data_IF_655078183758
#
_entry.id   IF_655078183758
#
_cell.length_a   1.000
_cell.length_b   1.000
_cell.length_c   1.000
_cell.angle_alpha   90.00
_cell.angle_beta   90.00
_cell.angle_gamma   90.00
#
_symmetry.space_group_name_H-M   'P 1'
#
loop_
_entity.id
_entity.type
_entity.pdbx_description
1 polymer ?
#
# COMPACT_ATOMS: atom_id res chain seq x y z
N UNK A 1 -9.33 22.54 17.43
CA UNK A 1 -8.82 22.03 16.09
C UNK A 1 -7.73 22.52 15.96
N UNK A 2 -7.62 24.11 15.94
CA UNK A 2 -6.30 24.91 15.54
C UNK A 2 -5.07 24.83 16.70
N UNK A 3 -5.47 24.79 17.96
CA UNK A 3 -4.29 24.54 19.06
C UNK A 3 -3.41 23.48 18.89
N UNK A 4 -3.87 22.19 17.89
CA UNK A 4 -2.98 21.28 17.68
C UNK A 4 -1.69 21.31 16.28
N UNK A 5 -2.97 22.10 15.10
CA UNK A 5 -1.68 22.59 14.30
C UNK A 5 -0.70 23.17 14.49
N UNK A 6 -1.20 23.99 14.99
CA UNK A 6 0.32 25.25 15.51
C UNK A 6 1.32 24.59 16.64
N UNK A 7 0.93 23.54 17.54
CA UNK A 7 1.81 23.15 18.52
C UNK A 7 3.18 21.62 17.26
N UNK A 8 1.87 21.14 15.46
CA UNK A 8 2.93 19.95 15.45
C UNK A 8 4.22 20.63 14.60
N UNK A 9 3.06 21.95 13.73
CA UNK A 9 3.99 23.05 12.75
C UNK A 9 5.19 24.07 13.89
N UNK A 10 4.96 24.02 15.01
CA UNK A 10 5.92 25.04 15.44
C UNK A 10 7.37 23.82 16.48
N UNK A 11 6.35 22.78 16.93
CA UNK A 11 7.77 22.17 17.53
C UNK A 11 9.27 21.43 16.22
N UNK A 12 9.76 22.48 16.40
CA UNK A 12 10.82 22.15 15.97
C UNK A 12 11.51 20.99 15.80
N UNK A 13 11.49 20.03 15.33
CA UNK A 13 11.75 18.65 14.90
C UNK A 13 13.19 18.50 14.91
N UNK A 14 14.09 19.75 15.74
CA UNK A 14 15.64 19.76 15.22
C UNK A 14 16.54 21.03 15.87
N UNK A 15 15.74 21.24 17.08
CA UNK A 15 16.10 21.88 18.27
C UNK A 15 17.28 21.44 19.11
N UNK A 16 17.12 19.94 19.17
CA UNK A 16 18.25 19.54 20.09
C UNK A 16 19.35 18.76 19.27
N UNK A 17 20.83 18.86 19.49
CA UNK A 17 21.89 18.77 18.67
C UNK A 17 21.31 16.99 18.28
N UNK A 18 21.85 16.35 17.71
CA UNK A 18 21.50 14.83 17.81
C UNK A 18 22.73 14.61 18.31
N UNK A 19 22.93 13.58 18.94
CA UNK A 19 24.16 13.16 20.36
C UNK A 19 24.43 13.32 21.43
N UNK A 20 23.06 14.60 21.80
CA UNK A 20 23.04 14.78 23.13
C UNK A 20 22.28 13.87 24.05
N UNK A 21 22.14 12.65 23.53
CA UNK A 21 21.88 12.25 24.61
C UNK A 21 22.43 10.86 24.67
N UNK A 22 21.99 9.99 25.97
CA UNK A 22 22.82 9.04 25.95
C UNK A 22 21.40 7.96 24.97
N UNK A 23 22.38 6.89 24.69
CA UNK A 23 21.62 5.87 24.01
C UNK A 23 21.10 4.85 25.48
N UNK A 24 19.80 4.70 25.41
CA UNK A 24 18.96 3.88 26.39
C UNK A 24 18.36 2.65 25.71
N UNK A 25 18.32 1.34 26.26
CA UNK A 25 17.52 0.42 26.11
C UNK A 25 16.08 0.61 26.53
N UNK A 26 14.94 0.70 25.33
CA UNK A 26 13.75 0.98 25.91
C UNK A 26 12.95 -0.03 26.93
N UNK A 27 13.34 -1.77 26.79
CA UNK A 27 13.58 -2.28 28.04
C UNK A 27 14.10 -2.07 29.38
N UNK A 28 14.92 -1.07 28.91
CA UNK A 28 15.54 -0.67 30.75
C UNK A 28 14.75 0.73 31.33
N UNK A 29 14.16 0.90 30.19
CA UNK A 29 13.09 2.21 30.85
C UNK A 29 11.71 1.49 31.44
N UNK A 30 11.71 2.95 32.66
CA UNK A 30 10.61 2.57 33.61
C UNK A 30 9.46 2.76 32.81
N UNK A 31 8.39 1.79 32.93
CA UNK A 31 7.27 2.03 32.44
C UNK A 31 6.74 3.55 32.43
N UNK A 32 6.64 3.70 33.49
CA UNK A 32 6.17 5.40 34.03
C UNK A 32 7.20 6.02 33.01
N UNK A 33 7.78 6.14 32.28
CA UNK A 33 8.76 7.35 31.44
C UNK A 33 7.81 7.01 30.51
N UNK A 34 7.93 5.86 30.08
CA UNK A 34 7.38 5.48 28.54
C UNK A 34 5.66 5.50 28.70
N UNK A 35 4.73 5.13 29.73
CA UNK A 35 3.38 6.20 30.11
C UNK A 35 3.56 7.70 29.85
N UNK A 36 4.40 8.53 30.42
CA UNK A 36 4.79 9.89 30.03
C UNK A 36 4.59 10.13 28.91
N UNK A 37 5.51 9.53 28.16
CA UNK A 37 5.87 9.83 27.02
C UNK A 37 4.43 9.77 25.66
N UNK A 38 3.99 8.53 25.47
CA UNK A 38 3.11 7.89 24.90
C UNK A 38 1.85 9.00 25.58
N UNK A 39 1.81 9.40 26.34
CA UNK A 39 0.57 10.41 26.95
C UNK A 39 0.63 12.06 26.44
N UNK A 40 2.03 12.15 25.81
CA UNK A 40 2.60 13.37 25.78
C UNK A 40 2.52 13.65 24.16
N UNK A 41 2.57 12.08 23.35
CA UNK A 41 2.18 12.04 22.26
C UNK A 41 1.05 13.13 21.29
N UNK A 42 1.41 13.98 20.72
CA UNK A 42 0.19 14.58 19.56
C UNK A 42 -0.59 14.18 18.82
N UNK A 43 -1.62 12.76 19.42
CA UNK A 43 -2.39 11.92 18.85
C UNK A 43 -3.90 12.39 19.02
N UNK A 44 -5.11 11.98 18.69
CA UNK A 44 -6.00 12.11 18.64
C UNK A 44 -6.70 10.44 18.77
N UNK A 45 -5.67 9.52 18.29
CA UNK A 45 -5.62 8.15 18.01
C UNK A 45 -5.36 7.72 19.77
N UNK A 46 -6.58 6.87 20.66
CA UNK A 46 -5.67 6.14 21.80
C UNK A 46 -5.14 5.35 21.79
N UNK A 47 -4.25 5.90 22.65
CA UNK A 47 -2.41 5.05 22.75
C UNK A 47 -2.33 4.44 24.06
N UNK A 48 -3.15 3.54 24.31
CA UNK A 48 -3.17 2.99 25.82
C UNK A 48 -1.17 1.76 26.02
N UNK A 49 -0.45 1.56 27.05
CA UNK A 49 0.41 1.47 27.20
C UNK A 49 0.21 -0.19 27.57
N UNK A 50 1.01 -0.97 27.25
CA UNK A 50 1.13 -2.41 27.90
C UNK A 50 1.86 -3.01 27.54
N UNK A 51 2.60 -3.93 27.81
CA UNK A 51 4.01 -4.92 27.37
C UNK A 51 4.02 -5.28 25.70
N UNK A 52 2.88 -5.32 24.94
CA UNK A 52 2.93 -5.57 23.63
C UNK A 52 3.23 -3.95 22.73
N UNK A 53 2.85 -2.91 23.52
CA UNK A 53 3.55 -2.04 22.95
C UNK A 53 4.49 -1.53 23.47
N UNK A 54 4.97 -1.34 24.43
CA UNK A 54 6.33 -1.26 24.93
C UNK A 54 7.33 -2.18 24.23
N UNK A 55 7.32 -3.79 23.15
CA UNK A 55 8.17 -4.57 22.78
C UNK A 55 7.94 -3.81 21.14
N UNK A 56 6.70 -3.46 20.89
CA UNK A 56 6.58 -2.77 19.60
C UNK A 56 7.57 -1.23 19.32
N UNK A 57 8.11 -0.37 20.54
CA UNK A 57 8.29 0.42 20.84
C UNK A 57 10.17 -0.17 20.65
N UNK A 58 10.45 -0.96 21.52
CA UNK A 58 11.86 -1.74 21.16
C UNK A 58 12.53 -2.28 19.83
N UNK A 59 11.23 -2.74 19.16
CA UNK A 59 11.73 -3.09 17.70
C UNK A 59 12.25 -1.73 16.91
N UNK A 60 11.71 -0.66 17.06
CA UNK A 60 12.49 0.38 16.60
C UNK A 60 13.94 1.11 17.29
N UNK A 61 13.58 1.38 18.40
CA UNK A 61 14.73 2.32 18.77
C UNK A 61 16.07 0.93 19.45
N UNK A 62 15.24 -0.27 19.69
CA UNK A 62 16.71 -0.85 20.26
C UNK A 62 16.96 -1.89 19.25
N UNK A 63 16.00 -2.65 18.55
CA UNK A 63 16.49 -4.01 17.57
C UNK A 63 16.70 -3.28 16.32
N UNK A 64 16.56 -1.94 15.61
CA UNK A 64 16.10 -1.48 15.10
C UNK A 64 16.82 -0.28 14.65
N UNK A 65 17.82 0.60 15.30
CA UNK A 65 18.01 2.06 15.04
C UNK A 65 18.09 2.46 13.60
N UNK A 66 19.52 1.54 13.48
CA UNK A 66 19.37 1.93 11.95
C UNK A 66 18.17 2.14 10.94
N UNK A 67 17.62 1.57 10.97
CA UNK A 67 16.21 1.59 10.03
C UNK A 67 15.62 2.83 10.58
N UNK A 68 15.23 3.37 11.56
CA UNK A 68 14.64 4.51 12.13
C UNK A 68 15.51 5.89 11.73
N UNK A 69 17.25 5.79 11.57
CA UNK A 69 17.87 6.79 10.93
C UNK A 69 17.19 6.71 9.10
N UNK A 70 17.30 5.57 8.57
CA UNK A 70 16.41 6.09 7.33
C UNK A 70 15.16 6.38 7.10
N UNK A 71 14.60 5.93 8.04
CA UNK A 71 13.39 6.48 8.09
C UNK A 71 13.25 8.12 8.17
N UNK A 72 13.55 8.24 9.18
CA UNK A 72 13.59 9.56 9.13
C UNK A 72 14.14 10.97 8.18
N UNK A 73 15.15 10.25 7.43
CA UNK A 73 15.82 10.87 6.62
C UNK A 73 15.01 10.50 5.42
N UNK A 74 13.71 10.03 5.15
CA UNK A 74 13.33 9.53 3.97
C UNK A 74 11.94 10.42 4.32
N UNK A 75 11.54 10.30 5.74
CA UNK A 75 10.48 11.19 6.97
C UNK A 75 10.29 12.64 6.10
N UNK A 76 12.22 13.33 5.91
CA UNK A 76 11.85 14.68 5.76
C UNK A 76 11.49 15.23 4.29
N UNK A 77 11.07 14.06 3.56
CA UNK A 77 10.41 14.40 2.18
C UNK A 77 9.04 13.44 2.10
N UNK A 78 8.78 12.51 2.79
CA UNK A 78 7.53 11.61 2.15
C UNK A 78 6.15 12.42 3.73
N UNK A 79 6.59 12.42 4.73
CA UNK A 79 5.91 12.80 5.79
C UNK A 79 5.32 14.21 5.53
N UNK A 80 5.50 15.16 5.18
CA UNK A 80 4.94 16.70 5.04
C UNK A 80 3.79 16.34 3.81
N UNK A 81 4.07 15.62 2.80
CA UNK A 81 3.12 15.22 1.59
C UNK A 81 2.18 14.81 2.48
N UNK A 82 2.31 13.19 2.87
CA UNK A 82 1.15 12.30 3.55
C UNK A 82 0.63 13.00 4.47
N UNK A 83 1.16 14.00 4.91
CA UNK A 83 0.16 15.00 6.46
C UNK A 83 -0.70 15.71 5.51
N UNK A 84 -0.47 16.47 5.04
CA UNK A 84 -0.89 17.46 3.77
C UNK A 84 -2.21 16.96 3.30
N UNK A 85 -2.38 15.74 2.98
CA UNK A 85 -3.61 14.84 2.44
C UNK A 85 -4.40 14.40 3.02
N UNK A 86 -3.92 13.49 4.81
CA UNK A 86 -4.53 13.46 5.71
C UNK A 86 -5.24 14.36 5.96
N UNK A 87 -4.48 15.38 6.65
CA UNK A 87 -5.01 16.95 6.98
C UNK A 87 -6.55 17.43 6.44
N UNK A 88 -5.95 17.66 4.75
CA UNK A 88 -7.40 17.96 4.12
C UNK A 88 -8.40 17.15 4.09
N UNK A 89 -8.19 15.75 4.14
CA UNK A 89 -9.42 14.54 4.43
C UNK A 89 -9.56 14.69 5.62
N UNK A 90 -9.61 15.29 6.73
CA UNK A 90 -9.72 15.49 7.95
C UNK A 90 -9.67 14.43 8.76
N UNK A 91 -8.82 13.50 8.56
CA UNK A 91 -8.10 12.43 9.33
C UNK A 91 -6.72 12.52 9.90
N UNK A 92 -6.68 11.86 11.56
CA UNK A 92 -5.35 11.48 12.04
C UNK A 92 -4.02 11.84 10.94
N UNK A 93 -2.95 13.42 11.42
CA UNK A 93 -2.25 13.05 10.49
C UNK A 93 -0.39 11.89 10.67
N UNK A 94 -1.05 11.51 12.19
CA UNK A 94 -0.68 10.32 12.79
C UNK A 94 -0.51 8.63 12.04
N UNK A 95 -1.34 9.14 11.15
CA UNK A 95 -1.82 7.68 10.21
C UNK A 95 -0.35 7.67 9.66
N UNK A 96 0.15 8.24 9.02
CA UNK A 96 0.89 8.80 8.26
C UNK A 96 2.71 7.51 8.77
N UNK A 97 2.70 7.53 9.64
CA UNK A 97 3.42 6.34 10.14
C UNK A 97 3.15 5.31 9.77
N UNK A 98 1.93 4.50 9.31
CA UNK A 98 1.72 3.00 8.82
C UNK A 98 2.69 3.01 7.56
N UNK A 99 2.95 3.85 6.78
CA UNK A 99 4.09 3.88 5.80
C UNK A 99 5.21 3.06 6.45
N UNK A 100 5.48 3.53 7.63
CA UNK A 100 6.49 2.64 7.97
C UNK A 100 6.47 1.30 8.37
N UNK A 101 5.13 1.01 8.77
CA UNK A 101 5.31 -0.41 9.30
C UNK A 101 5.09 -1.35 8.00
N UNK A 102 4.00 -0.95 6.86
CA UNK A 102 3.84 -0.94 5.38
C UNK A 102 5.38 -1.45 4.61
N UNK A 103 6.06 -0.10 4.44
CA UNK A 103 7.00 -0.06 3.69
C UNK A 103 8.69 0.54 3.85
N UNK A 104 8.52 0.56 5.59
CA UNK A 104 9.58 1.56 6.03
C UNK A 104 9.77 2.32 4.96
N UNK A 105 8.93 3.51 4.48
CA UNK A 105 8.94 4.20 3.65
C UNK A 105 9.32 4.06 1.76
N UNK A 106 9.75 3.20 1.81
CA UNK A 106 9.93 2.40 0.48
C UNK A 106 9.14 2.60 -0.59
N UNK A 107 9.12 4.24 -1.80
CA UNK A 107 8.48 3.57 -2.45
C UNK A 107 7.78 2.47 -3.86
N UNK A 108 9.23 1.84 -3.63
CA UNK A 108 9.02 0.60 -4.53
C UNK A 108 9.01 -0.73 -3.72
N UNK A 109 8.79 -0.73 -2.15
CA UNK A 109 8.27 -2.35 -1.96
C UNK A 109 6.93 -2.68 -2.24
N UNK A 110 7.41 -4.33 -2.74
CA UNK A 110 6.48 -5.15 -3.67
C UNK A 110 6.37 -6.29 -2.46
N UNK A 111 5.35 -6.43 -1.76
CA UNK A 111 5.34 -7.52 -0.73
C UNK A 111 4.93 -9.06 -1.49
N UNK A 112 5.31 -10.45 -1.19
CA UNK A 112 5.11 -11.33 -1.57
C UNK A 112 3.24 -11.73 -2.43
N UNK A 113 3.04 -10.85 -1.54
CA UNK A 113 1.03 -11.33 -1.92
C UNK A 113 1.26 -10.04 -2.50
N UNK A 114 2.05 -9.28 -3.76
CA UNK A 114 1.79 -8.38 -4.57
C UNK A 114 1.31 -7.31 -4.02
N UNK A 115 1.39 -6.57 -2.80
CA UNK A 115 0.77 -5.41 -2.20
C UNK A 115 1.81 -4.24 -2.63
N UNK A 116 1.76 -3.05 -2.88
CA UNK A 116 2.58 -2.31 -3.81
C UNK A 116 3.25 -0.74 -2.72
N UNK A 117 3.89 -0.29 -3.24
CA UNK A 117 4.11 1.23 -2.76
C UNK A 117 4.30 1.56 -0.84
N UNK A 118 4.12 2.55 -1.13
CA UNK A 118 4.53 2.97 0.17
C UNK A 118 3.26 2.72 1.47
N UNK A 119 1.87 2.40 0.86
CA UNK A 119 0.75 2.11 1.49
C UNK A 119 0.24 0.68 1.42
N UNK A 120 1.30 -0.11 0.66
CA UNK A 120 1.29 -1.45 0.43
C UNK A 120 0.02 -1.91 0.30
N UNK A 121 -0.88 -1.08 -0.74
CA UNK A 121 -2.57 -1.55 -1.16
C UNK A 121 -2.20 -2.57 -1.88
N UNK A 122 -3.59 -3.41 -2.06
CA UNK A 122 -3.16 -4.55 -2.53
C UNK A 122 -4.05 -4.71 -4.42
N UNK A 123 -3.54 -5.51 -5.13
CA UNK A 123 -3.98 -4.51 -6.79
C UNK A 123 -5.70 -4.37 -6.86
N UNK A 124 -6.78 -5.36 -6.16
CA UNK A 124 -8.03 -4.99 -5.77
C UNK A 124 -8.34 -3.94 -5.75
N UNK A 125 -7.71 -3.72 -4.04
CA UNK A 125 -8.15 -2.16 -3.56
C UNK A 125 -7.79 -1.10 -3.97
N UNK A 126 -6.33 -1.14 -4.53
CA UNK A 126 -6.08 0.05 -5.33
C UNK A 126 -6.86 0.30 -6.85
N UNK A 127 -7.76 -0.88 -6.95
CA UNK A 127 -8.66 -0.31 -8.42
C UNK A 127 -9.95 0.19 -7.83
N UNK A 128 -9.95 -0.48 -6.89
CA UNK A 128 -11.78 -0.06 -6.12
C UNK A 128 -11.45 1.37 -5.89
N UNK A 129 -10.48 1.58 -5.27
CA UNK A 129 -10.21 3.82 -5.15
C UNK A 129 -10.22 4.62 -6.18
N UNK A 130 -9.86 3.42 -6.97
CA UNK A 130 -9.57 4.59 -8.53
C UNK A 130 -8.03 4.49 -8.99
N UNK A 131 -7.46 4.13 -8.17
CA UNK A 131 -5.84 3.81 -8.94
C UNK A 131 -5.65 3.33 -10.54
N UNK A 132 -5.03 3.82 -11.08
CA UNK A 132 -4.49 3.58 -12.56
C UNK A 132 -3.74 2.24 -12.18
N UNK A 133 -4.23 1.30 -13.13
CA UNK A 133 -2.89 0.01 -12.98
C UNK A 133 -3.07 -0.99 -14.04
N UNK A 134 -1.92 -0.43 -14.49
CA UNK A 134 -1.98 -1.28 -16.03
C UNK A 134 -0.22 -1.43 -16.45
N UNK A 135 -0.08 -2.42 -17.59
CA UNK A 135 1.29 -2.50 -17.92
C UNK A 135 2.52 -1.62 -18.01
N UNK A 136 2.15 -0.30 -17.86
CA UNK A 136 2.94 1.18 -18.42
C UNK A 136 3.25 1.94 -16.71
N UNK A 137 2.26 2.28 -16.29
CA UNK A 137 1.37 2.77 -15.04
C UNK A 137 0.83 2.09 -13.74
N UNK A 138 1.40 2.03 -13.21
CA UNK A 138 0.88 1.61 -11.52
C UNK A 138 0.60 2.70 -10.29
N UNK A 139 -0.28 3.35 -10.22
CA UNK A 139 -0.39 4.26 -9.24
C UNK A 139 -0.43 4.29 -7.86
N UNK A 140 -0.19 2.99 -7.34
CA UNK A 140 0.10 2.43 -5.94
C UNK A 140 1.13 2.81 -5.34
N UNK A 141 2.73 3.06 -6.68
CA UNK A 141 3.65 3.37 -6.17
C UNK A 141 3.84 5.08 -6.26
N UNK A 142 2.63 5.97 -7.18
CA UNK A 142 2.86 7.26 -6.81
C UNK A 142 2.26 8.00 -5.35
N UNK A 143 3.14 8.56 -4.90
CA UNK A 143 3.23 9.04 -3.66
C UNK A 143 1.86 9.76 -3.03
N UNK A 144 1.57 10.83 -4.00
CA UNK A 144 0.41 11.31 -3.79
C UNK A 144 -1.24 10.54 -4.38
N UNK A 145 -0.97 9.92 -5.02
CA UNK A 145 -2.59 9.22 -5.60
C UNK A 145 -2.49 8.43 -4.52
N UNK A 146 -1.40 7.35 -4.10
CA UNK A 146 -1.65 6.16 -3.20
C UNK A 146 -1.44 6.74 -1.50
N UNK A 147 -1.64 7.89 -1.35
CA UNK A 147 -2.01 8.80 -0.19
C UNK A 147 -3.56 8.90 -0.29
N UNK A 148 -3.47 9.80 -0.73
CA UNK A 148 -5.28 9.93 -1.53
C UNK A 148 -5.86 8.68 -1.30
N UNK A 149 -5.66 7.66 -2.35
CA UNK A 149 -6.35 6.25 -1.79
C UNK A 149 -5.82 5.83 -0.42
N UNK A 150 -5.26 6.13 0.19
CA UNK A 150 -5.01 5.31 1.87
C UNK A 150 -6.09 6.35 2.61
N UNK A 151 -5.81 7.75 2.36
CA UNK A 151 -6.32 8.28 3.09
C UNK A 151 -8.05 8.25 3.19
N UNK A 152 -8.79 7.89 2.10
CA UNK A 152 -10.24 7.69 1.21
C UNK A 152 -10.40 6.18 2.07
N UNK A 153 -9.40 5.12 1.99
CA UNK A 153 -9.64 3.87 2.58
C UNK A 153 -9.89 3.52 3.95
N UNK A 154 -9.11 3.80 5.32
CA UNK A 154 -8.89 4.39 6.45
C UNK A 154 -9.86 4.98 6.66
N UNK A 155 -10.54 6.24 5.66
CA UNK A 155 -11.98 6.51 6.22
C UNK A 155 -13.26 5.81 6.23
N UNK A 156 -12.93 5.09 5.01
CA UNK A 156 -14.01 4.39 5.24
C UNK A 156 -13.87 2.91 6.05
N UNK A 157 -12.76 2.72 6.54
CA UNK A 157 -12.70 1.78 7.31
C UNK A 157 -13.46 2.41 8.75
N UNK A 158 -12.59 3.39 9.41
CA UNK A 158 -13.10 4.20 10.45
C UNK A 158 -14.57 4.85 10.42
N UNK A 159 -15.41 4.72 9.53
CA UNK A 159 -16.69 4.94 9.21
C UNK A 159 -17.46 3.30 9.23
N UNK A 160 -16.84 2.53 9.53
CA UNK A 160 -17.32 0.87 9.92
C UNK A 160 -16.98 0.47 11.08
N UNK A 161 -15.99 1.08 11.83
CA UNK A 161 -15.97 0.76 12.89
C UNK A 161 -16.04 1.62 14.28
N UNK A 162 -15.97 3.05 13.42
CA UNK A 162 -15.92 4.05 14.74
C UNK A 162 -15.08 4.32 15.50
N UNK A 163 -14.12 3.20 15.71
CA UNK A 163 -12.92 3.04 16.33
C UNK A 163 -11.48 3.05 15.20
N UNK A 164 -10.63 4.05 15.62
CA UNK A 164 -9.06 4.12 14.67
C UNK A 164 -8.33 2.81 14.80
N UNK A 165 -7.69 2.31 16.19
CA UNK A 165 -7.21 0.81 15.96
C UNK A 165 -7.77 -0.19 15.63
N UNK A 166 -9.13 -0.19 15.66
CA UNK A 166 -10.34 -0.94 14.51
C UNK A 166 -9.70 -0.94 13.16
N UNK A 167 -10.13 0.31 12.73
CA UNK A 167 -9.64 1.11 11.05
C UNK A 167 -8.31 0.23 10.83
N UNK A 168 -7.55 0.50 11.84
CA UNK A 168 -5.59 0.14 11.30
C UNK A 168 -5.66 -1.27 11.45
N UNK A 169 -6.21 -2.19 12.24
CA UNK A 169 -6.10 -3.46 12.30
C UNK A 169 -7.00 -3.96 11.02
N UNK A 170 -8.25 -3.50 10.21
CA UNK A 170 -9.03 -3.50 9.61
C UNK A 170 -8.26 -3.26 8.02
N UNK A 171 -6.99 -2.38 8.35
CA UNK A 171 -6.56 -2.13 6.77
C UNK A 171 -5.40 -3.01 6.71
N UNK A 172 -4.76 -3.65 7.56
CA UNK A 172 -3.79 -4.71 7.61
C UNK A 172 -4.51 -6.05 7.12
N UNK A 173 -5.64 -6.47 7.78
CA UNK A 173 -6.07 -7.58 7.63
C UNK A 173 -7.56 -7.85 7.09
N UNK A 174 -8.16 -6.75 6.75
CA UNK A 174 -9.54 -6.36 5.85
C UNK A 174 -10.33 -6.42 6.77
N UNK A 175 -11.68 -5.70 6.52
CA UNK A 175 -12.53 -5.41 7.27
C UNK A 175 -13.25 -6.34 7.99
N UNK A 176 -13.64 -7.69 7.23
CA UNK A 176 -13.98 -9.10 7.48
C UNK A 176 -13.34 -9.47 8.35
N UNK A 177 -12.08 -9.69 8.66
CA UNK A 177 -11.40 -10.54 9.87
C UNK A 177 -11.64 -9.61 11.13
N UNK A 178 -11.83 -8.10 11.28
CA UNK A 178 -12.18 -7.68 12.04
C UNK A 178 -13.28 -8.50 12.53
N UNK A 179 -14.34 -7.64 11.64
CA UNK A 179 -15.62 -8.51 12.30
C UNK A 179 -16.09 -9.80 12.55
N UNK A 180 -15.27 -10.43 12.05
CA UNK A 180 -15.19 -11.86 13.06
C UNK A 180 -14.36 -12.29 14.60
N UNK A 181 -13.75 -11.25 14.33
CA UNK A 181 -12.87 -11.02 15.70
C UNK A 181 -14.25 -10.39 16.42
N UNK A 182 -14.66 -9.36 16.21
CA UNK A 182 -15.54 -8.66 16.99
C UNK A 182 -16.75 -9.95 17.10
N UNK A 183 -17.38 -10.46 16.51
CA UNK A 183 -18.23 -11.63 16.69
C UNK A 183 -17.71 -13.20 17.95
N UNK A 184 -16.58 -13.26 17.50
CA UNK A 184 -15.78 -14.02 18.11
C UNK A 184 -15.50 -13.78 19.49
N UNK A 185 -15.25 -12.43 19.70
CA UNK A 185 -15.45 -11.80 21.36
C UNK A 185 -16.75 -11.38 21.87
N UNK A 186 -17.56 -11.64 21.37
CA UNK A 186 -19.08 -11.71 21.78
C UNK A 186 -18.78 -9.88 22.07
N UNK A 187 -19.21 -9.60 21.05
CA UNK A 187 -19.65 -8.27 20.45
C UNK A 187 -18.46 -7.25 21.24
N UNK A 188 -17.33 -7.73 21.26
CA UNK A 188 -16.28 -6.33 21.96
C UNK A 188 -16.31 -5.44 20.68
N UNK A 189 -16.07 -4.39 21.12
CA UNK A 189 -15.56 -3.01 19.86
C UNK A 189 -14.22 -2.21 20.17
N UNK A 190 -13.56 -2.83 21.30
CA UNK A 190 -12.13 -2.42 21.35
C UNK A 190 -11.07 -3.08 20.81
N UNK A 191 -9.62 -2.60 20.04
CA UNK A 191 -8.44 -3.04 19.37
C UNK A 191 -8.53 -4.70 20.48
N UNK A 192 -7.60 -4.14 21.58
CA UNK A 192 -7.43 -5.00 22.84
C UNK A 192 -8.79 -6.12 23.33
N UNK A 193 -10.04 -6.27 22.90
CA UNK A 193 -11.21 -6.67 23.49
C UNK A 193 -11.18 -7.82 22.77
N UNK A 194 -10.81 -7.30 21.12
CA UNK A 194 -10.64 -8.42 20.34
C UNK A 194 -9.54 -9.06 19.72
N UNK A 195 -8.24 -8.57 20.35
CA UNK A 195 -6.58 -8.88 19.88
C UNK A 195 -6.81 -10.45 19.98
N UNK A 196 -7.50 -11.01 20.65
CA UNK A 196 -6.95 -12.51 20.74
C UNK A 196 -7.28 -13.37 19.46
N UNK A 197 -8.30 -12.99 18.77
CA UNK A 197 -9.35 -13.10 17.84
C UNK A 197 -8.98 -12.84 16.79
N UNK A 198 -8.05 -11.63 16.83
CA UNK A 198 -7.32 -11.52 15.44
C UNK A 198 -6.26 -12.22 14.49
N UNK A 199 -6.00 -12.25 13.58
CA UNK A 199 -4.82 -13.07 13.14
C UNK A 199 -3.35 -12.40 13.52
N UNK A 200 -2.47 -13.25 13.65
CA UNK A 200 -1.59 -13.06 14.27
C UNK A 200 -0.43 -11.59 14.03
N UNK A 201 -0.63 -11.58 12.95
CA UNK A 201 -0.41 -10.87 11.75
C UNK A 201 -0.55 -9.60 12.65
N UNK A 202 -1.69 -9.09 12.44
CA UNK A 202 -2.50 -8.48 12.66
C UNK A 202 -2.28 -7.84 14.29
N UNK A 203 -2.17 -8.55 15.93
CA UNK A 203 -2.10 -8.65 16.69
C UNK A 203 -0.55 -7.32 17.07
N UNK A 204 -0.04 -7.76 16.12
CA UNK A 204 1.56 -7.14 16.41
C UNK A 204 1.18 -5.71 15.48
N UNK A 205 0.50 -5.38 14.76
CA UNK A 205 0.73 -4.06 13.80
C UNK A 205 0.07 -3.12 14.43
N UNK A 206 -0.77 -2.83 15.65
CA UNK A 206 -0.91 -1.61 16.39
C UNK A 206 0.20 -1.22 17.07
N UNK A 207 0.67 -2.50 17.80
CA UNK A 207 2.54 -2.13 18.59
C UNK A 207 3.25 -1.46 17.94
N UNK A 208 3.61 -2.26 16.56
CA UNK A 208 4.52 -1.55 15.61
C UNK A 208 4.18 -0.08 15.16
N UNK A 209 2.99 -0.23 14.73
CA UNK A 209 2.34 1.36 14.40
C UNK A 209 2.78 2.68 15.42
N UNK A 210 2.23 2.06 17.07
CA UNK A 210 2.57 2.96 18.01
C UNK A 210 4.22 3.36 18.25
N UNK A 211 4.72 2.03 18.04
CA UNK A 211 6.18 1.79 18.38
C UNK A 211 6.88 2.97 16.96
N UNK A 212 6.36 2.63 15.68
CA UNK A 212 6.67 3.46 15.05
C UNK A 212 6.77 4.86 14.66
N UNK A 213 5.55 5.47 15.31
CA UNK A 213 5.18 6.92 16.06
C UNK A 213 6.20 7.54 17.06
N UNK A 214 6.20 6.58 17.96
CA UNK A 214 7.56 7.11 19.06
C UNK A 214 8.29 6.78 18.62
N UNK A 215 9.31 6.26 17.45
CA UNK A 215 10.68 6.30 17.29
C UNK A 215 10.75 7.17 16.75
N UNK A 216 9.79 7.58 15.79
CA UNK A 216 9.99 9.27 14.75
C UNK A 216 10.04 10.24 15.60
N UNK A 217 8.78 10.16 16.73
CA UNK A 217 8.73 11.36 17.55
C UNK A 217 9.80 11.45 18.60
N UNK A 218 10.12 10.87 19.46
CA UNK A 218 11.40 10.34 20.28
C UNK A 218 12.53 10.34 20.09
N UNK A 219 12.87 10.45 18.37
CA UNK A 219 14.22 10.03 18.05
C UNK A 219 15.74 10.49 19.03
N UNK A 220 15.15 11.85 18.89
CA UNK A 220 16.33 12.43 19.50
C UNK A 220 17.01 12.14 21.36
N UNK A 221 16.11 11.35 21.86
CA UNK A 221 16.17 11.28 23.22
C UNK A 221 16.57 9.97 23.51
N UNK A 222 16.64 9.08 22.53
CA UNK A 222 17.24 7.48 21.95
C UNK A 222 18.78 7.46 21.22
N UNK A 223 19.14 9.27 21.07
CA UNK A 223 20.19 9.46 20.00
C UNK A 223 19.77 8.98 18.89
N UNK A 224 19.05 8.59 18.70
CA UNK A 224 19.19 8.16 16.82
C UNK A 224 18.90 9.20 15.87
N UNK A 225 19.84 9.42 15.20
CA UNK A 225 20.32 10.77 14.09
C UNK A 225 19.38 10.26 13.21
N UNK A 226 19.13 10.82 11.66
CA UNK A 226 18.98 10.76 10.80
C UNK A 226 20.26 10.50 9.79
N UNK A 227 19.79 9.81 8.79
CA UNK A 227 20.88 9.40 7.64
C UNK A 227 20.54 10.10 6.53
N UNK A 228 22.28 11.60 6.09
CA UNK A 228 21.80 11.99 5.16
C UNK A 228 21.44 11.45 4.41
N UNK A 229 20.75 12.64 3.35
CA UNK A 229 19.88 12.16 2.64
C UNK A 229 19.76 13.15 0.94
N UNK A 230 19.29 12.14 -0.20
CA UNK A 230 19.86 13.22 -1.22
C UNK A 230 18.61 13.83 -1.91
N UNK A 231 17.35 13.39 -1.33
CA UNK A 231 16.60 13.81 -1.83
C UNK A 231 15.96 15.29 -2.15
N UNK A 232 15.66 15.90 -3.11
CA UNK A 232 15.34 17.07 -3.52
C UNK A 232 14.23 17.05 -2.62
N UNK A 233 14.69 18.43 -1.80
CA UNK A 233 13.55 18.82 -0.95
C UNK A 233 11.93 20.21 -1.88
N UNK A 234 12.74 20.91 -2.76
CA UNK A 234 11.91 21.69 -3.75
C UNK A 234 11.73 20.86 -5.14
N UNK A 235 10.66 20.14 -5.49
CA UNK A 235 10.27 19.42 -6.45
C UNK A 235 8.23 19.84 -6.91
N UNK A 236 8.13 20.13 -8.42
CA UNK A 236 6.98 20.41 -8.86
C UNK A 236 6.26 19.40 -9.40
N UNK A 237 5.18 19.29 -10.25
CA UNK A 237 4.78 18.68 -11.11
C UNK A 237 4.61 19.20 -12.57
N UNK A 238 5.16 18.74 -14.00
CA UNK A 238 4.42 18.96 -15.32
C UNK A 238 3.14 17.76 -16.04
N UNK A 239 2.06 18.56 -16.07
CA UNK A 239 1.49 17.45 -17.12
C UNK A 239 2.19 17.35 -18.11
N UNK A 240 2.00 15.92 -18.51
CA UNK A 240 2.76 15.27 -19.70
C UNK A 240 1.51 14.75 -20.99
N UNK A 241 1.51 15.20 -22.10
CA UNK A 241 0.86 14.65 -23.16
C UNK A 241 0.90 13.78 -24.05
N UNK A 242 2.68 13.81 -23.67
CA UNK A 242 2.91 13.54 -25.05
C UNK A 242 3.44 12.02 -24.75
N UNK A 243 3.84 10.89 -25.24
CA UNK A 243 4.33 9.33 -24.94
C UNK A 243 6.59 10.40 -24.27
N UNK A 244 6.62 10.07 -23.52
CA UNK A 244 7.96 10.52 -23.02
C UNK A 244 8.69 9.26 -21.91
N UNK A 245 10.00 9.09 -22.60
CA UNK A 245 10.36 8.21 -21.71
C UNK A 245 11.49 8.66 -20.66
N UNK A 246 12.06 8.46 -19.65
CA UNK A 246 12.93 9.18 -18.49
C UNK A 246 14.33 9.62 -18.86
N UNK A 247 14.87 8.70 -20.22
CA UNK A 247 16.14 9.02 -20.94
C UNK A 247 15.74 10.42 -21.36
N UNK A 248 14.80 10.60 -22.67
CA UNK A 248 14.63 11.78 -23.40
C UNK A 248 14.58 12.85 -22.07
N UNK A 249 13.56 12.75 -20.91
CA UNK A 249 13.55 13.81 -19.70
C UNK A 249 15.24 13.91 -19.37
N UNK A 250 16.10 13.21 -18.82
CA UNK A 250 17.05 13.50 -18.66
C UNK A 250 17.97 14.18 -19.66
N UNK A 251 18.11 13.32 -20.82
CA UNK A 251 18.91 14.44 -21.53
C UNK A 251 18.56 16.12 -22.04
N UNK A 252 17.25 16.28 -21.79
CA UNK A 252 16.69 17.55 -22.08
C UNK A 252 17.01 18.37 -20.56
N UNK A 253 16.81 17.60 -19.51
CA UNK A 253 17.04 18.46 -18.15
C UNK A 253 18.33 18.56 -17.49
N UNK A 254 19.01 17.30 -17.68
CA UNK A 254 20.52 17.42 -17.26
C UNK A 254 19.67 16.47 -15.92
N UNK A 255 18.95 16.17 -15.39
CA UNK A 255 18.59 15.19 -14.25
C UNK A 255 18.93 13.97 -14.53
N UNK A 256 19.35 13.26 -13.58
CA UNK A 256 20.06 11.96 -13.05
C UNK A 256 18.99 11.15 -13.81
N UNK A 257 18.53 10.17 -14.90
CA UNK A 257 17.52 8.92 -14.43
C UNK A 257 16.92 8.40 -13.76
N UNK A 258 17.56 8.00 -12.35
CA UNK A 258 17.49 7.42 -11.64
C UNK A 258 17.10 8.42 -10.33
N UNK A 259 17.36 9.07 -10.24
CA UNK A 259 16.55 11.01 -9.49
C UNK A 259 14.95 11.06 -10.20
N UNK A 260 15.06 10.86 -11.37
CA UNK A 260 13.35 11.18 -11.86
C UNK A 260 12.84 9.76 -11.60
N UNK A 261 13.27 8.69 -11.83
CA UNK A 261 12.43 7.45 -11.20
C UNK A 261 12.27 7.44 -9.87
N UNK A 262 12.85 7.58 -9.17
CA UNK A 262 12.90 8.06 -7.62
C UNK A 262 12.12 9.15 -7.58
N UNK A 263 11.68 10.12 -7.61
CA UNK A 263 10.50 11.06 -7.99
C UNK A 263 9.10 10.68 -8.52
N UNK A 264 9.45 9.43 -9.46
CA UNK A 264 8.06 9.29 -10.16
C UNK A 264 7.98 7.43 -10.63
N UNK A 265 8.04 6.83 -9.07
CA UNK A 265 7.59 4.99 -8.99
C UNK A 265 7.19 4.74 -9.48
N UNK A 266 5.58 5.59 -9.97
CA UNK A 266 4.55 4.94 -10.74
C UNK A 266 4.67 4.58 -11.94
N UNK A 267 5.73 5.19 -12.82
CA UNK A 267 5.92 4.26 -14.61
C UNK A 267 7.50 3.64 -14.76
N UNK A 268 6.95 2.09 -14.63
CA UNK A 268 7.19 1.19 -14.67
C UNK A 268 8.45 0.71 -15.18
N UNK A 269 8.56 1.18 -16.49
CA UNK A 269 9.64 1.03 -17.05
C UNK A 269 10.51 2.52 -17.70
N UNK A 270 10.39 3.48 -16.59
CA UNK A 270 10.58 4.77 -17.16
C UNK A 270 9.87 5.05 -18.58
N UNK A 271 8.68 5.03 -18.74
CA UNK A 271 7.77 5.60 -19.95
C UNK A 271 6.50 6.18 -19.22
N UNK A 272 6.73 7.04 -19.51
CA UNK A 272 5.18 7.63 -20.01
C UNK A 272 4.49 7.85 -20.79
N UNK A 273 3.23 7.33 -20.62
CA UNK A 273 2.69 6.71 -21.48
C UNK A 273 2.18 8.22 -22.40
N UNK A 274 1.37 7.89 -23.74
CA UNK A 274 0.33 9.05 -24.34
C UNK A 274 -0.56 8.98 -23.25
N UNK A 275 -1.37 10.61 -23.09
CA UNK A 275 -2.46 10.96 -22.34
C UNK A 275 -3.50 9.95 -23.29
N UNK A 276 -4.78 9.63 -22.68
CA UNK A 276 -5.75 9.94 -22.89
C UNK A 276 -7.03 11.25 -22.71
N UNK A 277 -7.58 11.56 -22.01
CA UNK A 277 -8.24 12.89 -22.19
C UNK A 277 -8.02 13.41 -20.71
N UNK A 278 -6.73 12.58 -19.73
CA UNK A 278 -6.25 12.86 -18.63
C UNK A 278 -4.91 12.98 -18.81
N UNK A 279 -4.29 14.15 -18.49
CA UNK A 279 -2.87 13.76 -18.89
C UNK A 279 -2.17 13.31 -17.95
N UNK A 280 -1.09 12.78 -18.09
CA UNK A 280 0.22 12.20 -16.75
C UNK A 280 0.60 13.23 -16.57
N UNK A 281 1.21 13.19 -15.28
CA UNK A 281 1.97 13.95 -14.59
C UNK A 281 3.44 14.01 -14.26
N UNK A 282 4.64 14.60 -14.33
CA UNK A 282 5.61 14.06 -14.19
C UNK A 282 6.04 15.00 -12.82
N UNK A 283 7.03 14.41 -11.72
CA UNK A 283 7.56 15.35 -10.83
C UNK A 283 9.14 15.11 -10.96
N UNK A 284 9.26 16.70 -11.05
CA UNK A 284 11.13 16.89 -10.93
C UNK A 284 11.70 18.01 -9.67
N UNK A 285 13.09 17.89 -9.76
CA UNK A 285 13.26 19.29 -9.24
C UNK A 285 12.97 20.39 -9.53
N UNK A 286 12.87 21.48 -9.43
CA UNK A 286 12.10 23.07 -9.72
C UNK A 286 12.68 23.45 -10.90
N UNK A 287 14.63 23.27 -10.51
CA UNK A 287 15.46 23.16 -11.48
C UNK A 287 15.29 22.82 -12.94
N UNK A 288 14.46 21.36 -13.11
CA UNK A 288 14.52 20.70 -14.39
C UNK A 288 12.90 20.91 -14.57
N UNK A 289 12.22 21.86 -14.48
CA UNK A 289 10.51 21.86 -14.55
C UNK A 289 10.63 23.00 -16.30
N UNK A 290 11.11 24.11 -16.01
CA UNK A 290 11.44 24.71 -16.91
C UNK A 290 12.09 24.24 -18.18
N UNK A 291 13.37 23.55 -18.04
CA UNK A 291 13.94 22.97 -19.10
C UNK A 291 12.99 22.13 -19.65
N UNK A 292 12.54 21.54 -18.95
CA UNK A 292 11.21 20.06 -19.43
C UNK A 292 10.37 21.02 -20.16
N UNK A 293 9.64 21.99 -19.72
CA UNK A 293 8.62 22.74 -20.60
C UNK A 293 8.83 23.30 -22.35
N UNK A 294 10.15 23.74 -22.28
CA UNK A 294 10.73 24.35 -22.98
C UNK A 294 11.40 22.88 -24.24
N UNK A 295 11.61 21.81 -24.02
CA UNK A 295 11.78 20.72 -24.41
C UNK A 295 10.51 19.96 -24.48
N UNK A 296 9.54 20.09 -24.72
CA UNK A 296 8.33 19.53 -25.02
C UNK A 296 7.99 20.71 -25.91
N UNK A 297 7.77 21.78 -25.87
CA UNK A 297 7.96 22.62 -27.29
C UNK A 297 8.41 22.29 -27.91
N UNK A 298 10.11 21.88 -28.23
CA UNK A 298 10.81 21.56 -29.27
C UNK A 298 10.14 20.30 -29.72
N UNK A 299 10.04 19.24 -29.25
CA UNK A 299 10.07 18.01 -29.28
C UNK A 299 8.10 17.82 -29.41
N UNK A 300 7.53 18.59 -29.50
CA UNK A 300 6.19 18.83 -30.34
C UNK A 300 6.63 18.92 -31.46
N UNK A 301 7.30 19.15 -31.80
CA UNK A 301 7.91 20.07 -33.45
C UNK A 301 8.74 19.12 -34.30
N UNK A 302 8.92 17.89 -33.33
CA UNK A 302 10.27 17.47 -34.36
C UNK A 302 10.35 15.62 -34.05
N UNK A 303 9.64 15.33 -33.19
CA UNK A 303 9.63 13.78 -33.03
C UNK A 303 8.61 12.93 -32.87
N UNK A 304 7.14 12.95 -33.43
CA UNK A 304 6.16 12.41 -33.20
C UNK A 304 6.78 10.53 -33.43
N UNK A 305 7.44 10.44 -34.39
CA UNK A 305 7.28 9.46 -34.66
C UNK A 305 8.54 8.78 -34.43
N UNK A 306 10.09 8.68 -33.69
CA UNK A 306 10.72 8.05 -32.73
C UNK A 306 10.33 8.08 -31.17
N UNK A 307 9.37 8.93 -30.81
CA UNK A 307 8.72 8.65 -29.75
C UNK A 307 8.05 7.15 -29.61
N UNK A 308 6.92 7.31 -30.67
CA UNK A 308 6.17 6.40 -31.03
C UNK A 308 6.55 5.00 -31.14
N UNK A 309 8.26 4.87 -31.82
CA UNK A 309 8.97 3.53 -32.61
C UNK A 309 9.42 2.93 -30.82
N UNK A 310 9.83 4.29 -30.00
CA UNK A 310 11.00 3.89 -27.99
C UNK A 310 9.71 3.14 -28.01
N UNK A 311 8.33 3.96 -27.30
CA UNK A 311 7.44 3.46 -26.69
C UNK A 311 6.59 2.31 -26.88
N UNK A 312 6.54 2.00 -29.08
CA UNK A 312 6.02 0.32 -29.27
C UNK A 312 7.16 -0.35 -28.72
N UNK A 313 8.43 -0.43 -28.60
CA UNK A 313 9.49 -1.19 -28.30
C UNK A 313 9.30 -1.19 -26.61
N UNK A 314 9.35 -0.55 -26.36
CA UNK A 314 8.85 -0.36 -24.46
C UNK A 314 7.79 -1.44 -24.38
N UNK A 315 6.38 -1.29 -25.18
CA UNK A 315 5.48 -2.39 -24.90
C UNK A 315 5.98 -3.27 -25.52
N UNK A 316 5.99 -4.19 -26.58
CA UNK A 316 6.97 -5.38 -27.02
C UNK A 316 7.56 -5.80 -25.19
N UNK A 317 8.70 -4.97 -25.24
CA UNK A 317 9.69 -5.77 -24.32
C UNK A 317 8.87 -6.02 -23.12
N UNK A 318 7.50 -5.55 -22.77
CA UNK A 318 6.66 -5.87 -21.65
C UNK A 318 5.88 -6.90 -22.04
N UNK A 319 5.25 -7.03 -23.38
CA UNK A 319 4.97 -8.50 -23.78
C UNK A 319 5.82 -9.76 -23.52
N UNK A 320 6.89 -9.25 -24.31
CA UNK A 320 7.95 -10.68 -24.12
C UNK A 320 8.90 -10.62 -23.13
N UNK A 321 8.79 -9.66 -21.85
CA UNK A 321 9.38 -10.61 -20.25
C UNK A 321 8.38 -11.24 -20.20
N UNK A 322 9.06 -12.67 -19.69
CA UNK A 322 8.08 -13.60 -18.94
C UNK A 322 7.47 -13.15 -17.94
N UNK A 323 6.10 -13.51 -18.16
CA UNK A 323 5.15 -13.26 -16.62
C UNK A 323 5.38 -14.16 -16.16
N UNK A 324 6.19 -13.63 -15.04
CA UNK A 324 6.96 -14.09 -13.55
C UNK A 324 5.02 -15.27 -13.34
N UNK A 325 5.52 -16.33 -13.86
CA UNK A 325 4.27 -17.28 -13.52
C UNK A 325 3.48 -16.89 -12.28
N UNK A 326 2.28 -16.23 -12.66
CA UNK A 326 1.26 -16.67 -12.60
C UNK A 326 0.80 -16.92 -13.78
N UNK A 327 1.29 -18.23 -14.60
CA UNK A 327 0.23 -18.83 -15.11
C UNK A 327 -0.67 -19.60 -14.05
N UNK A 328 -2.04 -18.80 -13.30
CA UNK A 328 -3.63 -19.87 -13.66
C UNK A 328 -3.21 -20.10 -14.99
N UNK A 329 -2.93 -21.60 -14.59
CA UNK A 329 -3.32 -22.32 -15.67
C UNK A 329 -4.75 -22.14 -15.83
N UNK A 330 -4.67 -21.37 -16.88
CA UNK A 330 -6.37 -21.94 -18.07
C UNK A 330 -6.22 -23.28 -17.96
N UNK A 331 -6.52 -23.94 -16.89
CA UNK A 331 -6.79 -25.44 -16.94
C UNK A 331 -8.02 -25.70 -17.60
N UNK A 332 -7.67 -25.83 -18.94
CA UNK A 332 -9.03 -26.01 -19.96
C UNK A 332 -9.78 -26.68 -18.83
N UNK A 333 -10.85 -26.30 -18.60
CA UNK A 333 -11.91 -26.89 -17.81
C UNK A 333 -12.08 -28.34 -17.63
N UNK A 334 -11.94 -29.25 -17.18
CA UNK A 334 -12.08 -30.36 -17.55
C UNK A 334 -13.38 -30.59 -17.13
N UNK A 335 -13.86 -29.79 -16.96
CA UNK A 335 -15.09 -29.68 -16.47
C UNK A 335 -16.17 -28.61 -17.60
N UNK A 336 -17.34 -29.19 -17.92
CA UNK A 336 -18.61 -28.64 -18.59
C UNK A 336 -19.68 -27.83 -17.22
N UNK A 337 -19.96 -26.79 -17.51
CA UNK A 337 -21.33 -26.80 -16.35
C UNK A 337 -22.34 -26.83 -16.83
N UNK A 338 -23.38 -28.14 -16.03
CA UNK A 338 -24.19 -28.25 -16.22
C UNK A 338 -25.56 -27.73 -15.31
N UNK A 339 -26.55 -27.27 -16.04
CA UNK A 339 -27.52 -26.35 -15.41
C UNK A 339 -28.25 -27.69 -14.90
N UNK A 340 -28.89 -28.43 -13.83
CA UNK A 340 -30.00 -29.64 -13.78
C UNK A 340 -31.53 -28.79 -13.96
N UNK A 341 -32.14 -29.74 -15.26
CA UNK A 341 -33.68 -29.18 -15.63
C UNK A 341 -34.19 -30.21 -15.16
N UNK A 342 -35.85 -29.84 -14.36
CA UNK A 342 -36.68 -30.43 -14.01
C UNK A 342 -37.06 -31.71 -14.76
N UNK A 343 -36.90 -33.21 -14.27
CA UNK A 343 -36.66 -34.79 -14.49
C UNK A 343 -35.72 -35.02 -14.98
N UNK A 344 -34.12 -34.28 -15.12
CA UNK A 344 -32.97 -35.07 -15.12
C UNK A 344 -32.75 -35.84 -13.54
N UNK A 345 -32.13 -37.15 -14.60
CA UNK A 345 -30.93 -38.00 -13.73
C UNK A 345 -29.47 -37.26 -13.38
N UNK A 346 -28.63 -37.91 -12.66
CA UNK A 346 -27.59 -38.76 -13.22
C UNK A 346 -27.40 -39.16 -14.11
N UNK A 347 -27.83 -40.15 -14.15
CA UNK A 347 -27.85 -41.08 -15.27
C UNK A 347 -28.58 -40.43 -16.49
N UNK A 348 -28.96 -39.89 -17.09
CA UNK A 348 -29.95 -39.13 -18.08
C UNK A 348 -28.58 -38.11 -18.26
N UNK A 349 -28.01 -37.28 -17.36
CA UNK A 349 -27.23 -36.48 -18.06
C UNK A 349 -25.60 -37.31 -18.03
N UNK A 350 -25.37 -37.82 -17.29
CA UNK A 350 -23.93 -39.24 -17.66
C UNK A 350 -24.37 -39.57 -19.35
N UNK A 351 -25.51 -39.87 -19.49
CA UNK A 351 -25.69 -40.20 -20.90
C UNK A 351 -25.68 -39.40 -21.86
N UNK A 352 -26.16 -38.06 -21.94
CA UNK A 352 -25.86 -37.16 -22.44
C UNK A 352 -24.30 -36.39 -22.89
N UNK A 353 -24.35 -36.65 -21.62
CA UNK A 353 -22.49 -36.03 -21.88
C UNK A 353 -21.41 -37.19 -22.21
N UNK A 354 -22.11 -38.10 -22.39
CA UNK A 354 -20.72 -39.25 -22.83
C UNK A 354 -19.76 -39.67 -21.72
N UNK A 355 -20.53 -39.16 -20.52
CA UNK A 355 -19.60 -39.78 -18.92
C UNK A 355 -20.14 -40.57 -18.51
N UNK A 356 -19.88 -40.87 -17.30
CA UNK A 356 -20.75 -41.91 -16.10
C UNK A 356 -20.77 -41.05 -15.05
N UNK A 357 -21.80 -41.80 -14.28
CA UNK A 357 -22.60 -41.54 -13.23
C UNK A 357 -21.61 -40.99 -11.83
N UNK A 358 -21.01 -41.91 -11.64
CA UNK A 358 -19.23 -41.98 -11.42
C UNK A 358 -18.57 -40.95 -11.24
N UNK A 359 -18.19 -40.65 -12.44
CA UNK A 359 -17.41 -39.34 -12.43
C UNK A 359 -18.27 -38.48 -12.11
N UNK A 360 -19.62 -37.86 -12.56
CA UNK A 360 -19.97 -36.91 -12.37
C UNK A 360 -20.37 -36.72 -10.63
N UNK A 361 -20.55 -37.98 -10.27
CA UNK A 361 -20.47 -37.46 -8.59
C UNK A 361 -19.13 -37.49 -7.73
N UNK A 362 -18.39 -38.29 -8.07
CA UNK A 362 -16.81 -37.70 -7.81
C UNK A 362 -16.48 -36.02 -8.46
N UNK A 363 -16.85 -35.53 -9.10
CA UNK A 363 -16.35 -34.14 -9.48
C UNK A 363 -17.55 -32.92 -8.89
N UNK A 364 -18.83 -33.31 -7.95
CA UNK A 364 -19.30 -32.75 -7.72
C UNK A 364 -19.59 -32.81 -6.03
N UNK A 365 -18.56 -34.00 -5.21
CA UNK A 365 -18.78 -34.31 -4.56
C UNK A 365 -19.93 -34.90 -3.63
N UNK A 366 -20.44 -35.38 -4.87
CA UNK A 366 -21.98 -35.83 -4.25
C UNK A 366 -21.82 -37.39 -3.74
N UNK A 367 -22.19 -37.62 -2.37
CA UNK A 367 -21.87 -39.15 -1.41
C UNK A 367 -23.77 -39.82 -1.73
N UNK A 368 -23.44 -40.98 -1.30
CA UNK A 368 -24.78 -41.90 -1.27
C UNK A 368 -24.82 -42.74 -2.51
N UNK A 369 -26.00 -44.09 -2.76
CA UNK A 369 -25.95 -44.81 -3.91
C UNK A 369 -26.44 -43.83 -4.85
N UNK A 370 -27.42 -43.32 -4.30
CA UNK A 370 -28.70 -42.55 -5.73
C UNK A 370 -28.56 -41.05 -4.88
N UNK A 371 -27.78 -39.92 -4.76
CA UNK A 371 -27.71 -38.91 -4.46
C UNK A 371 -28.67 -38.00 -5.38
N UNK A 372 -29.69 -37.48 -4.88
CA UNK A 372 -30.56 -36.52 -5.12
C UNK A 372 -29.79 -35.29 -5.57
N UNK A 373 -30.69 -34.51 -6.47
CA UNK A 373 -30.14 -33.76 -7.27
C UNK A 373 -31.25 -32.69 -7.70
N UNK A 374 -31.01 -30.97 -7.73
CA UNK A 374 -32.28 -30.36 -7.85
C UNK A 374 -32.27 -29.36 -9.30
N UNK A 375 -33.49 -29.16 -9.53
CA UNK A 375 -33.09 -28.59 -10.76
C UNK A 375 -33.08 -26.73 -10.74
N UNK A 376 -31.98 -26.64 -11.56
CA UNK A 376 -31.21 -25.15 -11.40
C UNK A 376 -30.19 -25.33 -10.70
N UNK A 377 -29.19 -26.71 -10.08
CA UNK A 377 -28.66 -26.73 -9.74
C UNK A 377 -27.34 -27.03 -10.57
N UNK A 378 -25.95 -26.53 -9.84
CA UNK A 378 -24.92 -26.43 -11.37
C UNK A 378 -24.21 -27.77 -10.94
N UNK A 379 -23.97 -28.55 -11.64
CA UNK A 379 -23.00 -29.69 -12.23
C UNK A 379 -21.96 -29.90 -12.41
N UNK A 380 -20.53 -30.05 -12.30
CA UNK A 380 -19.34 -30.25 -12.98
C UNK A 380 -19.15 -31.38 -13.95
N UNK A 381 -19.63 -31.31 -15.14
CA UNK A 381 -19.74 -32.81 -15.96
C UNK A 381 -17.99 -32.60 -16.48
N UNK A 382 -17.41 -34.26 -16.09
CA UNK A 382 -16.47 -34.43 -16.83
C UNK A 382 -16.58 -34.95 -18.29
N UNK A 383 -15.16 -34.20 -19.13
CA UNK A 383 -14.84 -34.03 -20.27
C UNK A 383 -14.51 -35.24 -20.53
#
# INVERSE_FOLDING_TARGET
>A
METWRTGYATQQRFEVPCGSYKTEDIRSLSDSVLISRLKALPTIIPIPYNAMVKEGIATYISDRPRLIRVILALGDYYFPIMEEIFDRNGLPVELVYLTVVESALNPFAVSRAGASGLWQLMLPTGRSLGLTINSLVDERFDVYKSTEAAALYLKQLYGLFDNWLLAIAAYNCGPGNVTKAIRRSGGKTTFWGVYPYLPRETRNYIPLFIGAYYACYYHNEHNICPQAQSMPLATDTLAVQIPLTFAQISQSTGIPTEQIRTLNPQYKRGVIPAAGSTPYTIRLPLTGISKLDEALINLRRNHKEELSKQIAKAQEEIKKAPASTQKSKATQSRYKIYKVRRGDTLSKIAKRHGTSVAAIKRANGLKGRNPRIHPGQRLKIPR
#
